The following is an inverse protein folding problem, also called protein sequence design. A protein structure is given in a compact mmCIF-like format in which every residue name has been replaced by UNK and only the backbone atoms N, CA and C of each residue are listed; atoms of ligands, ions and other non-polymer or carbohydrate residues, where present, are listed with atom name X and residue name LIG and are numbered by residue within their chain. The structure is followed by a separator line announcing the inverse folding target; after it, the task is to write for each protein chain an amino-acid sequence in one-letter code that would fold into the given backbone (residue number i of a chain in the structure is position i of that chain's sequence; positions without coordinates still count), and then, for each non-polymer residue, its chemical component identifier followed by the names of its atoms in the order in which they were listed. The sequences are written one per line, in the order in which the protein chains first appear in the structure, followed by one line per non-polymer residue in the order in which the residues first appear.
data_IF_215660775622
#
_entry.id   IF_215660775622
#
_cell.length_a   1.000
_cell.length_b   1.000
_cell.length_c   1.000
_cell.angle_alpha   90.00
_cell.angle_beta   90.00
_cell.angle_gamma   90.00
#
_symmetry.space_group_name_H-M   'P 1'
#
loop_
_entity.id
_entity.type
_entity.pdbx_description
1 polymer ?
2 non-polymer ?
3 non-polymer ?
4 water ?
#
# COMPACT_ATOMS: atom_id res chain seq x y z
N UNK A 2 5.72 -18.92 -31.97
CA UNK A 2 5.22 -19.00 -30.56
C UNK A 2 5.21 -17.65 -29.87
N UNK A 3 4.21 -17.37 -29.04
CA UNK A 3 4.17 -16.08 -28.36
C UNK A 3 4.99 -16.06 -27.06
N UNK A 4 5.10 -14.87 -26.49
CA UNK A 4 5.79 -14.69 -25.23
C UNK A 4 4.69 -14.32 -24.24
N UNK A 5 4.74 -14.89 -23.04
CA UNK A 5 3.75 -14.59 -22.01
C UNK A 5 4.24 -13.51 -21.07
N UNK A 6 3.42 -12.49 -20.87
CA UNK A 6 3.76 -11.41 -19.93
C UNK A 6 2.84 -11.67 -18.74
N UNK A 7 3.43 -12.09 -17.63
CA UNK A 7 2.69 -12.42 -16.43
C UNK A 7 2.65 -11.23 -15.49
N UNK A 8 1.44 -10.69 -15.31
CA UNK A 8 1.19 -9.53 -14.46
C UNK A 8 0.86 -9.98 -13.06
N UNK A 9 1.48 -9.36 -12.06
CA UNK A 9 1.17 -9.66 -10.67
C UNK A 9 0.73 -8.31 -10.09
N UNK A 10 1.49 -7.77 -9.14
CA UNK A 10 1.13 -6.47 -8.56
C UNK A 10 1.60 -5.35 -9.47
N UNK A 11 1.23 -5.45 -10.74
CA UNK A 11 1.63 -4.48 -11.76
C UNK A 11 0.58 -4.46 -12.86
N UNK A 12 -0.66 -4.18 -12.46
CA UNK A 12 -1.79 -4.15 -13.38
C UNK A 12 -1.84 -2.83 -14.18
N UNK A 13 -0.92 -2.70 -15.13
CA UNK A 13 -0.82 -1.48 -15.93
C UNK A 13 -0.04 -1.77 -17.21
N UNK A 14 -0.10 -0.85 -18.16
CA UNK A 14 0.64 -0.99 -19.41
C UNK A 14 1.78 0.02 -19.47
N UNK A 15 1.65 1.13 -18.74
CA UNK A 15 2.67 2.18 -18.70
C UNK A 15 3.85 1.74 -17.82
N UNK A 16 5.07 2.12 -18.21
CA UNK A 16 6.27 1.82 -17.44
C UNK A 16 6.28 0.39 -16.89
N UNK A 17 6.24 -0.58 -17.80
CA UNK A 17 6.22 -1.99 -17.42
C UNK A 17 7.38 -2.67 -18.15
N UNK A 18 8.52 -2.86 -17.46
CA UNK A 18 9.69 -3.50 -18.06
C UNK A 18 9.48 -4.88 -18.68
N UNK A 19 8.72 -5.74 -18.00
CA UNK A 19 8.47 -7.10 -18.51
C UNK A 19 7.65 -7.07 -19.80
N UNK A 20 6.69 -6.17 -19.89
CA UNK A 20 5.87 -6.07 -21.08
C UNK A 20 6.71 -5.65 -22.28
N UNK A 21 7.49 -4.59 -22.13
CA UNK A 21 8.31 -4.12 -23.24
C UNK A 21 9.45 -5.08 -23.59
N UNK A 22 10.01 -5.76 -22.60
CA UNK A 22 11.11 -6.69 -22.86
C UNK A 22 10.61 -7.85 -23.77
N UNK A 23 9.40 -8.32 -23.51
CA UNK A 23 8.82 -9.39 -24.30
C UNK A 23 8.38 -8.90 -25.69
N UNK A 24 7.68 -7.77 -25.71
CA UNK A 24 7.18 -7.17 -26.95
C UNK A 24 8.29 -6.93 -27.94
N UNK A 25 9.46 -6.52 -27.45
CA UNK A 25 10.59 -6.27 -28.32
C UNK A 25 11.06 -7.54 -29.01
N UNK A 26 10.79 -8.70 -28.42
CA UNK A 26 11.21 -9.98 -29.02
C UNK A 26 10.18 -10.64 -29.92
N UNK A 27 8.91 -10.33 -29.72
CA UNK A 27 7.88 -10.92 -30.55
C UNK A 27 6.47 -10.69 -30.02
N UNK A 28 5.47 -11.36 -30.61
CA UNK A 28 4.07 -11.19 -30.15
C UNK A 28 3.89 -11.65 -28.71
N UNK A 29 3.01 -10.98 -27.98
CA UNK A 29 2.78 -11.35 -26.59
C UNK A 29 1.31 -11.58 -26.26
N UNK A 30 1.11 -12.27 -25.15
CA UNK A 30 -0.20 -12.54 -24.59
C UNK A 30 0.00 -12.25 -23.10
N UNK A 31 -0.91 -11.49 -22.51
CA UNK A 31 -0.81 -11.18 -21.10
C UNK A 31 -1.49 -12.22 -20.24
N UNK A 32 -1.10 -12.31 -18.98
CA UNK A 32 -1.69 -13.28 -18.09
C UNK A 32 -1.74 -12.81 -16.65
N UNK A 33 -2.87 -13.05 -16.02
CA UNK A 33 -3.06 -12.74 -14.62
C UNK A 33 -3.58 -14.04 -14.02
N UNK A 34 -3.05 -14.40 -12.86
CA UNK A 34 -3.51 -15.61 -12.19
C UNK A 34 -4.12 -15.20 -10.87
N UNK A 35 -5.40 -15.53 -10.70
CA UNK A 35 -6.11 -15.23 -9.46
C UNK A 35 -5.65 -16.30 -8.46
N UNK A 36 -4.71 -15.90 -7.63
CA UNK A 36 -4.04 -16.71 -6.61
C UNK A 36 -4.79 -16.68 -5.28
N UNK A 37 -5.14 -17.85 -4.73
CA UNK A 37 -5.86 -17.88 -3.45
C UNK A 37 -5.04 -17.26 -2.33
N UNK A 38 -3.72 -17.38 -2.42
CA UNK A 38 -2.85 -16.82 -1.40
C UNK A 38 -3.02 -15.31 -1.29
N UNK A 39 -3.51 -14.68 -2.36
CA UNK A 39 -3.73 -13.24 -2.34
C UNK A 39 -5.21 -12.87 -2.23
N UNK A 40 -6.07 -13.66 -2.88
CA UNK A 40 -7.50 -13.37 -2.89
C UNK A 40 -8.32 -13.80 -1.69
N UNK A 41 -7.80 -14.70 -0.87
CA UNK A 41 -8.54 -15.13 0.31
C UNK A 41 -8.45 -14.08 1.40
N UNK A 42 -8.98 -12.90 1.11
CA UNK A 42 -8.97 -11.79 2.07
C UNK A 42 -10.36 -11.17 2.18
N UNK A 43 -10.45 -9.94 2.69
CA UNK A 43 -11.74 -9.28 2.84
C UNK A 43 -12.35 -8.89 1.49
N UNK A 44 -13.69 -8.89 1.39
CA UNK A 44 -14.39 -8.54 0.16
C UNK A 44 -13.94 -7.24 -0.52
N UNK A 45 -13.77 -6.18 0.26
CA UNK A 45 -13.36 -4.90 -0.33
C UNK A 45 -12.03 -4.98 -1.08
N UNK A 46 -11.06 -5.69 -0.50
CA UNK A 46 -9.75 -5.81 -1.14
C UNK A 46 -9.79 -6.75 -2.32
N UNK A 47 -10.57 -7.83 -2.19
CA UNK A 47 -10.68 -8.79 -3.28
C UNK A 47 -11.30 -8.13 -4.52
N UNK A 48 -12.37 -7.36 -4.29
CA UNK A 48 -13.07 -6.66 -5.37
C UNK A 48 -12.16 -5.61 -6.00
N UNK A 49 -11.43 -4.86 -5.17
CA UNK A 49 -10.54 -3.83 -5.67
C UNK A 49 -9.56 -4.47 -6.64
N UNK A 50 -9.03 -5.63 -6.26
CA UNK A 50 -8.09 -6.34 -7.10
C UNK A 50 -8.75 -6.78 -8.41
N UNK A 51 -9.82 -7.56 -8.28
CA UNK A 51 -10.56 -8.06 -9.44
C UNK A 51 -11.01 -6.96 -10.41
N UNK A 52 -11.45 -5.83 -9.87
CA UNK A 52 -11.90 -4.76 -10.76
C UNK A 52 -10.74 -4.12 -11.49
N UNK A 53 -9.56 -4.12 -10.89
CA UNK A 53 -8.43 -3.54 -11.57
C UNK A 53 -7.90 -4.53 -12.61
N UNK A 54 -8.15 -5.82 -12.38
CA UNK A 54 -7.77 -6.86 -13.34
C UNK A 54 -8.72 -6.74 -14.55
N UNK A 55 -9.99 -6.45 -14.27
CA UNK A 55 -10.96 -6.28 -15.35
C UNK A 55 -10.58 -5.09 -16.22
N UNK A 56 -10.11 -4.02 -15.57
CA UNK A 56 -9.68 -2.81 -16.27
C UNK A 56 -8.45 -3.05 -17.15
N UNK A 57 -7.53 -3.89 -16.69
CA UNK A 57 -6.32 -4.18 -17.45
C UNK A 57 -6.73 -4.90 -18.73
N UNK A 58 -7.68 -5.83 -18.61
CA UNK A 58 -8.13 -6.54 -19.79
C UNK A 58 -8.74 -5.55 -20.79
N UNK A 59 -9.56 -4.63 -20.30
CA UNK A 59 -10.16 -3.64 -21.20
C UNK A 59 -9.04 -2.86 -21.87
N UNK A 60 -7.99 -2.54 -21.12
CA UNK A 60 -6.85 -1.81 -21.67
C UNK A 60 -6.14 -2.64 -22.74
N UNK A 61 -6.10 -3.96 -22.56
CA UNK A 61 -5.46 -4.83 -23.55
C UNK A 61 -6.35 -4.84 -24.79
N UNK A 62 -7.66 -5.05 -24.58
CA UNK A 62 -8.63 -5.09 -25.68
C UNK A 62 -8.65 -3.82 -26.50
N UNK A 63 -8.61 -2.67 -25.83
CA UNK A 63 -8.63 -1.38 -26.51
C UNK A 63 -7.47 -1.26 -27.48
N UNK A 64 -6.37 -1.96 -27.20
CA UNK A 64 -5.19 -1.91 -28.04
C UNK A 64 -5.12 -3.09 -29.00
N UNK A 65 -6.15 -3.92 -28.99
CA UNK A 65 -6.17 -5.07 -29.87
C UNK A 65 -5.48 -6.32 -29.34
N UNK A 66 -5.03 -6.27 -28.09
CA UNK A 66 -4.33 -7.40 -27.50
C UNK A 66 -5.16 -8.33 -26.64
N UNK A 67 -4.53 -9.40 -26.16
CA UNK A 67 -5.20 -10.41 -25.35
C UNK A 67 -4.63 -10.65 -23.94
N UNK A 68 -5.53 -10.64 -22.96
CA UNK A 68 -5.16 -10.87 -21.56
C UNK A 68 -5.92 -12.09 -21.05
N UNK A 69 -5.19 -13.12 -20.67
CA UNK A 69 -5.79 -14.33 -20.13
C UNK A 69 -5.89 -14.15 -18.63
N UNK A 70 -6.97 -14.66 -18.03
CA UNK A 70 -7.13 -14.62 -16.59
C UNK A 70 -7.47 -16.03 -16.18
N UNK A 71 -6.63 -16.61 -15.32
CA UNK A 71 -6.85 -17.96 -14.86
C UNK A 71 -6.93 -17.94 -13.35
N UNK A 72 -7.60 -18.93 -12.79
CA UNK A 72 -7.77 -19.02 -11.35
C UNK A 72 -7.07 -20.26 -10.82
N UNK A 73 -6.37 -20.12 -9.71
CA UNK A 73 -5.68 -21.29 -9.15
C UNK A 73 -4.26 -20.99 -8.67
N UNK A 74 -3.52 -22.05 -8.39
CA UNK A 74 -2.14 -21.90 -7.91
C UNK A 74 -1.21 -21.55 -9.07
N UNK A 75 -0.41 -20.48 -8.93
CA UNK A 75 0.53 -20.05 -9.98
C UNK A 75 1.39 -21.17 -10.56
N UNK A 76 1.91 -22.07 -9.73
CA UNK A 76 2.77 -23.14 -10.25
C UNK A 76 2.04 -24.20 -11.08
N UNK A 77 0.73 -24.07 -11.18
CA UNK A 77 -0.05 -24.98 -12.00
C UNK A 77 -0.62 -24.22 -13.20
N UNK A 78 -1.11 -23.00 -12.97
CA UNK A 78 -1.70 -22.21 -14.03
C UNK A 78 -0.75 -21.56 -15.02
N UNK A 79 0.40 -21.08 -14.56
CA UNK A 79 1.34 -20.45 -15.48
C UNK A 79 1.85 -21.48 -16.48
N UNK A 80 2.29 -22.67 -16.00
CA UNK A 80 2.78 -23.69 -16.93
C UNK A 80 1.63 -24.14 -17.87
N UNK A 81 0.40 -24.16 -17.37
CA UNK A 81 -0.74 -24.54 -18.20
C UNK A 81 -0.92 -23.53 -19.34
N UNK A 82 -0.92 -22.25 -19.01
CA UNK A 82 -1.06 -21.21 -20.03
C UNK A 82 0.08 -21.31 -21.04
N UNK A 83 1.30 -21.54 -20.56
CA UNK A 83 2.46 -21.65 -21.44
C UNK A 83 2.30 -22.82 -22.42
N UNK A 84 1.84 -23.95 -21.92
CA UNK A 84 1.66 -25.12 -22.79
C UNK A 84 0.59 -24.87 -23.85
N UNK A 85 -0.56 -24.36 -23.43
CA UNK A 85 -1.66 -24.11 -24.34
C UNK A 85 -1.33 -23.10 -25.43
N UNK A 86 -0.57 -22.08 -25.07
CA UNK A 86 -0.19 -21.06 -26.02
C UNK A 86 1.12 -21.40 -26.75
N UNK A 87 1.79 -22.44 -26.29
CA UNK A 87 3.08 -22.83 -26.89
C UNK A 87 4.00 -21.61 -26.79
N UNK A 88 3.96 -20.95 -25.63
CA UNK A 88 4.78 -19.77 -25.40
C UNK A 88 6.26 -20.15 -25.31
N UNK A 89 7.12 -19.30 -25.83
CA UNK A 89 8.55 -19.56 -25.83
C UNK A 89 9.19 -19.22 -24.48
N UNK A 90 8.62 -18.25 -23.78
CA UNK A 90 9.16 -17.84 -22.49
C UNK A 90 8.14 -17.01 -21.75
N UNK A 91 8.37 -16.85 -20.45
CA UNK A 91 7.50 -16.05 -19.60
C UNK A 91 8.31 -14.91 -19.02
N UNK A 92 7.72 -13.72 -19.02
CA UNK A 92 8.35 -12.51 -18.49
C UNK A 92 7.50 -11.90 -17.39
N UNK A 93 8.15 -11.51 -16.29
CA UNK A 93 7.45 -10.87 -15.19
C UNK A 93 8.40 -9.93 -14.47
N UNK A 94 7.89 -9.18 -13.49
CA UNK A 94 8.72 -8.27 -12.71
C UNK A 94 9.11 -8.99 -11.44
N UNK A 95 10.37 -8.86 -11.06
CA UNK A 95 10.89 -9.52 -9.86
C UNK A 95 10.12 -9.12 -8.60
N UNK A 96 9.94 -10.08 -7.71
CA UNK A 96 9.26 -9.81 -6.45
C UNK A 96 10.22 -10.26 -5.36
N UNK A 97 10.43 -9.40 -4.36
CA UNK A 97 11.32 -9.72 -3.26
C UNK A 97 10.60 -10.04 -1.95
N UNK A 98 9.30 -10.32 -2.03
CA UNK A 98 8.55 -10.66 -0.82
C UNK A 98 8.75 -12.14 -0.54
N UNK A 99 8.54 -12.56 0.71
CA UNK A 99 8.71 -13.97 1.06
C UNK A 99 7.82 -14.86 0.18
N UNK A 100 6.56 -14.47 0.01
CA UNK A 100 5.67 -15.28 -0.84
C UNK A 100 6.09 -15.19 -2.30
N UNK A 101 6.38 -13.98 -2.75
CA UNK A 101 6.81 -13.79 -4.12
C UNK A 101 7.96 -14.70 -4.51
N UNK A 102 8.97 -14.77 -3.64
CA UNK A 102 10.12 -15.62 -3.90
C UNK A 102 9.75 -17.10 -3.90
N UNK A 103 8.96 -17.51 -2.91
CA UNK A 103 8.55 -18.91 -2.85
C UNK A 103 7.79 -19.29 -4.12
N UNK A 104 6.78 -18.48 -4.45
CA UNK A 104 5.93 -18.71 -5.63
C UNK A 104 6.73 -18.81 -6.92
N UNK A 105 7.53 -17.79 -7.20
CA UNK A 105 8.33 -17.78 -8.42
C UNK A 105 9.32 -18.95 -8.51
N UNK A 106 9.83 -19.38 -7.37
CA UNK A 106 10.75 -20.52 -7.38
C UNK A 106 9.97 -21.76 -7.78
N UNK A 107 8.76 -21.88 -7.24
CA UNK A 107 7.91 -23.02 -7.57
C UNK A 107 7.50 -23.02 -9.04
N UNK A 108 7.19 -21.84 -9.57
CA UNK A 108 6.81 -21.73 -10.97
C UNK A 108 7.98 -22.08 -11.88
N UNK A 109 9.16 -21.59 -11.53
CA UNK A 109 10.35 -21.86 -12.33
C UNK A 109 10.56 -23.37 -12.41
N UNK A 110 10.30 -24.06 -11.30
CA UNK A 110 10.44 -25.51 -11.24
C UNK A 110 9.48 -26.24 -12.19
N UNK A 111 8.23 -25.82 -12.21
CA UNK A 111 7.25 -26.46 -13.08
C UNK A 111 7.31 -26.00 -14.53
N UNK A 112 7.85 -24.81 -14.79
CA UNK A 112 7.93 -24.30 -16.16
C UNK A 112 8.99 -24.97 -17.00
N UNK A 113 8.60 -25.44 -18.20
CA UNK A 113 9.50 -26.12 -19.15
C UNK A 113 10.27 -25.08 -19.97
N UNK A 114 9.80 -23.84 -19.91
CA UNK A 114 10.45 -22.75 -20.64
C UNK A 114 10.96 -21.74 -19.63
N UNK A 115 11.86 -20.85 -20.05
CA UNK A 115 12.45 -19.81 -19.17
C UNK A 115 11.46 -18.83 -18.56
N UNK A 116 11.75 -18.43 -17.33
CA UNK A 116 10.96 -17.44 -16.63
C UNK A 116 11.96 -16.29 -16.44
N UNK A 117 11.74 -15.18 -17.16
CA UNK A 117 12.62 -14.02 -17.08
C UNK A 117 12.05 -12.96 -16.17
N UNK A 118 12.77 -12.67 -15.09
CA UNK A 118 12.30 -11.66 -14.15
C UNK A 118 13.11 -10.38 -14.31
N UNK A 119 12.41 -9.27 -14.43
CA UNK A 119 13.05 -7.97 -14.56
C UNK A 119 12.76 -7.12 -13.34
N UNK A 120 13.67 -6.18 -13.03
CA UNK A 120 13.51 -5.29 -11.88
C UNK A 120 12.27 -4.42 -12.00
N UNK A 121 11.45 -4.38 -10.96
CA UNK A 121 10.26 -3.54 -10.98
C UNK A 121 10.73 -2.07 -10.80
N UNK A 122 9.98 -1.11 -11.35
CA UNK A 122 10.42 0.28 -11.19
C UNK A 122 10.30 0.75 -9.75
N UNK A 123 11.37 1.36 -9.23
CA UNK A 123 11.39 1.91 -7.87
C UNK A 123 12.20 3.19 -7.95
N UNK A 124 12.12 4.00 -6.90
CA UNK A 124 12.90 5.23 -6.81
C UNK A 124 14.24 4.74 -6.29
N UNK A 125 14.18 3.86 -5.28
CA UNK A 125 15.36 3.23 -4.68
C UNK A 125 15.02 1.76 -4.48
N UNK A 126 15.85 0.85 -5.01
CA UNK A 126 15.63 -0.60 -4.90
C UNK A 126 15.59 -1.03 -3.44
N UNK A 127 14.76 -2.03 -3.11
CA UNK A 127 14.69 -2.48 -1.72
C UNK A 127 15.84 -3.42 -1.35
N UNK A 128 16.49 -4.02 -2.34
CA UNK A 128 17.58 -4.95 -2.09
C UNK A 128 18.95 -4.31 -2.19
N UNK A 129 19.03 -3.06 -1.74
CA UNK A 129 20.27 -2.29 -1.73
C UNK A 129 21.21 -3.03 -0.77
N UNK A 130 22.53 -2.98 -1.03
CA UNK A 130 23.50 -3.64 -0.17
C UNK A 130 23.41 -3.20 1.29
N UNK A 131 23.70 -1.93 1.53
CA UNK A 131 23.66 -1.37 2.87
C UNK A 131 22.23 -1.46 3.42
N UNK A 132 22.13 -1.72 4.72
CA UNK A 132 20.83 -1.80 5.36
C UNK A 132 20.66 -0.63 6.32
N UNK A 133 19.79 0.31 5.98
CA UNK A 133 19.55 1.47 6.83
C UNK A 133 18.25 1.30 7.62
N UNK A 134 18.25 1.73 8.88
CA UNK A 134 17.06 1.65 9.72
C UNK A 134 16.49 3.06 9.88
N UNK A 135 17.24 4.03 9.35
CA UNK A 135 16.84 5.42 9.43
C UNK A 135 16.63 5.94 8.02
N UNK A 136 15.60 6.77 7.86
CA UNK A 136 15.22 7.34 6.58
C UNK A 136 16.23 8.30 5.92
N UNK A 137 16.69 9.30 6.66
CA UNK A 137 17.60 10.29 6.10
C UNK A 137 18.78 9.73 5.29
N UNK A 138 19.58 8.82 5.89
CA UNK A 138 20.72 8.25 5.15
C UNK A 138 20.29 7.52 3.88
N UNK A 139 19.14 6.85 3.98
CA UNK A 139 18.58 6.09 2.86
C UNK A 139 18.17 7.05 1.73
N UNK A 140 17.44 8.09 2.08
CA UNK A 140 16.96 9.06 1.11
C UNK A 140 18.06 9.83 0.37
N UNK A 141 19.24 9.92 0.98
CA UNK A 141 20.34 10.66 0.35
C UNK A 141 20.85 9.99 -0.92
N UNK A 142 20.64 8.68 -1.02
CA UNK A 142 21.08 7.91 -2.18
C UNK A 142 20.29 8.28 -3.42
N UNK A 143 19.08 8.80 -3.22
CA UNK A 143 18.22 9.18 -4.33
C UNK A 143 18.72 10.43 -5.04
N UNK A 144 18.90 10.33 -6.36
CA UNK A 144 19.39 11.45 -7.15
C UNK A 144 18.42 11.87 -8.27
N UNK A 145 17.12 11.65 -8.06
CA UNK A 145 16.16 12.01 -9.08
C UNK A 145 15.65 10.77 -9.81
N UNK A 146 14.43 10.82 -10.31
CA UNK A 146 13.84 9.66 -10.99
C UNK A 146 14.35 9.44 -12.41
N UNK A 147 14.50 8.17 -12.77
CA UNK A 147 14.92 7.80 -14.12
C UNK A 147 13.65 7.95 -14.97
N UNK A 148 13.80 8.10 -16.29
CA UNK A 148 12.61 8.25 -17.15
C UNK A 148 11.76 6.99 -17.18
N UNK A 149 10.42 7.13 -17.27
CA UNK A 149 9.56 5.94 -17.30
C UNK A 149 9.47 5.36 -18.71
N UNK A 150 9.20 4.06 -18.82
CA UNK A 150 9.08 3.43 -20.13
C UNK A 150 7.70 3.73 -20.68
N UNK A 151 7.60 3.91 -22.01
CA UNK A 151 6.31 4.21 -22.64
C UNK A 151 5.41 2.99 -22.78
N UNK A 152 4.10 3.23 -22.85
CA UNK A 152 3.17 2.10 -23.01
C UNK A 152 3.14 1.77 -24.50
N UNK A 153 2.75 0.54 -24.84
CA UNK A 153 2.70 0.21 -26.28
C UNK A 153 1.54 0.98 -26.91
N UNK A 154 1.64 1.27 -28.21
CA UNK A 154 0.60 2.00 -28.91
C UNK A 154 -0.53 1.03 -29.28
N UNK A 155 -0.15 -0.19 -29.64
CA UNK A 155 -1.09 -1.22 -30.01
C UNK A 155 -0.44 -2.56 -29.66
N UNK A 156 -1.25 -3.59 -29.50
CA UNK A 156 -0.74 -4.91 -29.15
C UNK A 156 -1.09 -5.91 -30.22
N UNK A 157 -0.24 -6.94 -30.41
CA UNK A 157 -0.53 -7.94 -31.42
C UNK A 157 -1.75 -8.75 -31.02
N UNK A 158 -2.48 -9.25 -32.00
CA UNK A 158 -3.67 -10.04 -31.72
C UNK A 158 -3.30 -11.40 -31.15
N UNK A 159 -4.17 -11.94 -30.30
CA UNK A 159 -3.94 -13.24 -29.71
C UNK A 159 -5.25 -13.77 -29.19
N UNK A 160 -5.31 -15.04 -28.78
CA UNK A 160 -6.56 -15.59 -28.25
C UNK A 160 -6.75 -15.17 -26.81
N UNK A 161 -7.99 -14.93 -26.41
CA UNK A 161 -8.29 -14.52 -25.05
C UNK A 161 -9.01 -15.65 -24.33
N UNK A 162 -8.68 -15.85 -23.06
CA UNK A 162 -9.29 -16.91 -22.25
C UNK A 162 -9.51 -16.50 -20.81
N UNK A 163 -10.44 -17.20 -20.15
CA UNK A 163 -10.73 -16.95 -18.76
C UNK A 163 -11.76 -15.87 -18.47
N UNK A 164 -12.44 -16.00 -17.34
CA UNK A 164 -13.48 -15.05 -16.93
C UNK A 164 -13.05 -14.38 -15.63
N UNK A 165 -13.50 -13.14 -15.43
CA UNK A 165 -13.14 -12.39 -14.23
C UNK A 165 -14.33 -12.25 -13.29
N UNK A 166 -14.32 -12.99 -12.16
CA UNK A 166 -15.40 -12.94 -11.17
C UNK A 166 -15.78 -11.53 -10.74
N UNK A 167 -17.02 -11.37 -10.30
CA UNK A 167 -17.53 -10.09 -9.83
C UNK A 167 -17.87 -10.24 -8.35
N UNK A 168 -17.15 -9.52 -7.51
CA UNK A 168 -17.35 -9.59 -6.06
C UNK A 168 -18.01 -8.32 -5.52
N UNK A 169 -18.75 -8.47 -4.42
CA UNK A 169 -19.42 -7.35 -3.79
C UNK A 169 -18.42 -6.70 -2.82
N UNK A 170 -17.94 -5.49 -3.12
CA UNK A 170 -16.98 -4.82 -2.24
C UNK A 170 -17.60 -4.39 -0.92
N UNK A 171 -18.93 -4.27 -0.90
CA UNK A 171 -19.61 -3.86 0.31
C UNK A 171 -19.49 -2.36 0.54
N UNK A 172 -18.79 -1.69 -0.37
CA UNK A 172 -18.61 -0.24 -0.25
C UNK A 172 -18.27 0.39 -1.59
N UNK A 173 -18.28 1.72 -1.66
CA UNK A 173 -17.96 2.45 -2.89
C UNK A 173 -16.48 2.38 -3.23
N UNK A 174 -16.16 1.88 -4.41
CA UNK A 174 -14.76 1.78 -4.82
C UNK A 174 -14.33 2.93 -5.71
N UNK A 175 -13.06 3.31 -5.65
CA UNK A 175 -12.60 4.41 -6.51
C UNK A 175 -12.73 3.90 -7.94
N UNK A 176 -12.49 4.75 -8.93
CA UNK A 176 -12.59 4.30 -10.31
C UNK A 176 -11.34 3.43 -10.56
N UNK A 177 -11.55 2.17 -10.97
CA UNK A 177 -10.44 1.25 -11.24
C UNK A 177 -9.72 1.48 -12.55
N UNK A 178 -8.48 1.00 -12.63
CA UNK A 178 -7.74 1.14 -13.86
C UNK A 178 -6.71 2.24 -13.92
N UNK A 179 -5.84 2.06 -14.91
CA UNK A 179 -4.73 2.94 -15.20
C UNK A 179 -5.13 4.35 -15.70
N UNK A 180 -6.13 4.42 -16.56
CA UNK A 180 -6.57 5.74 -17.05
C UNK A 180 -7.01 6.61 -15.88
N UNK A 181 -7.83 6.05 -15.01
CA UNK A 181 -8.32 6.78 -13.84
C UNK A 181 -7.13 7.21 -12.98
N UNK A 182 -6.16 6.31 -12.79
CA UNK A 182 -4.99 6.62 -11.99
C UNK A 182 -4.20 7.78 -12.60
N UNK A 183 -4.00 7.73 -13.91
CA UNK A 183 -3.25 8.78 -14.59
C UNK A 183 -3.98 10.12 -14.52
N UNK A 184 -5.29 10.10 -14.69
CA UNK A 184 -6.08 11.32 -14.63
C UNK A 184 -5.95 11.90 -13.22
N UNK A 185 -5.96 11.01 -12.22
CA UNK A 185 -5.82 11.45 -10.85
C UNK A 185 -4.46 12.08 -10.58
N UNK A 186 -3.42 11.51 -11.17
CA UNK A 186 -2.07 12.05 -10.99
C UNK A 186 -1.95 13.46 -11.56
N UNK A 187 -2.44 13.65 -12.79
CA UNK A 187 -2.40 14.96 -13.44
C UNK A 187 -3.15 16.02 -12.63
N UNK A 188 -4.33 15.66 -12.15
CA UNK A 188 -5.14 16.57 -11.34
C UNK A 188 -4.36 17.02 -10.11
N UNK A 189 -3.81 16.05 -9.38
CA UNK A 189 -3.05 16.36 -8.18
C UNK A 189 -1.88 17.29 -8.48
N UNK A 190 -1.05 16.89 -9.44
CA UNK A 190 0.13 17.66 -9.81
C UNK A 190 -0.17 19.11 -10.16
N UNK A 191 -1.21 19.32 -10.98
CA UNK A 191 -1.56 20.67 -11.38
C UNK A 191 -2.22 21.49 -10.27
N UNK A 192 -3.18 20.89 -9.57
CA UNK A 192 -3.91 21.60 -8.53
C UNK A 192 -3.36 21.58 -7.10
N UNK A 193 -3.08 20.40 -6.57
CA UNK A 193 -2.62 20.30 -5.17
C UNK A 193 -1.12 20.26 -4.87
N UNK A 194 -0.31 19.84 -5.83
CA UNK A 194 1.12 19.75 -5.57
C UNK A 194 1.75 21.01 -4.97
N UNK A 195 1.44 22.19 -5.53
CA UNK A 195 1.99 23.46 -5.05
C UNK A 195 1.91 23.70 -3.54
N UNK A 196 0.79 23.33 -2.92
CA UNK A 196 0.61 23.53 -1.49
C UNK A 196 0.73 22.26 -0.65
N UNK A 197 1.12 21.16 -1.28
CA UNK A 197 1.24 19.88 -0.59
C UNK A 197 1.94 19.94 0.76
N UNK A 198 3.07 20.63 0.81
CA UNK A 198 3.84 20.74 2.05
C UNK A 198 3.04 21.41 3.17
N UNK A 199 2.11 22.27 2.81
CA UNK A 199 1.30 22.97 3.80
C UNK A 199 -0.05 22.30 4.07
N UNK A 200 -0.48 21.42 3.17
CA UNK A 200 -1.77 20.75 3.33
C UNK A 200 -1.72 19.25 3.60
N UNK A 201 -0.52 18.65 3.52
CA UNK A 201 -0.38 17.21 3.71
C UNK A 201 -0.69 16.66 5.10
N UNK A 202 -1.07 17.53 6.04
CA UNK A 202 -1.36 17.07 7.40
C UNK A 202 -2.83 17.13 7.81
N UNK A 203 -3.68 17.62 6.93
CA UNK A 203 -5.10 17.69 7.24
C UNK A 203 -5.58 16.29 7.64
N UNK A 204 -6.52 16.23 8.58
CA UNK A 204 -7.05 14.94 9.03
C UNK A 204 -7.93 14.32 7.94
N UNK A 205 -8.54 15.15 7.11
CA UNK A 205 -9.40 14.66 6.04
C UNK A 205 -8.58 14.23 4.82
N UNK A 206 -7.27 14.50 4.89
CA UNK A 206 -6.37 14.13 3.81
C UNK A 206 -6.69 14.62 2.41
N UNK A 207 -7.42 15.74 2.30
CA UNK A 207 -7.75 16.25 0.98
C UNK A 207 -6.60 17.02 0.33
N UNK A 208 -5.50 17.12 1.06
CA UNK A 208 -4.33 17.80 0.53
C UNK A 208 -3.41 16.81 -0.16
N UNK A 209 -3.76 15.53 -0.09
CA UNK A 209 -2.96 14.49 -0.72
C UNK A 209 -3.50 14.01 -2.04
N UNK A 210 -2.74 13.16 -2.73
CA UNK A 210 -3.15 12.64 -4.03
C UNK A 210 -4.22 11.55 -3.97
N UNK A 211 -4.33 10.86 -2.83
CA UNK A 211 -5.29 9.78 -2.69
C UNK A 211 -5.01 8.71 -3.75
N UNK A 212 -3.74 8.52 -4.10
CA UNK A 212 -3.39 7.53 -5.12
C UNK A 212 -2.89 6.20 -4.56
N UNK A 213 -2.76 6.09 -3.23
CA UNK A 213 -2.26 4.86 -2.61
C UNK A 213 -2.94 3.55 -3.06
N UNK A 214 -4.27 3.55 -3.27
CA UNK A 214 -4.91 2.29 -3.69
C UNK A 214 -4.36 1.81 -5.05
N UNK A 215 -3.99 2.75 -5.91
CA UNK A 215 -3.45 2.42 -7.22
C UNK A 215 -2.01 1.94 -7.11
N UNK A 216 -1.21 2.65 -6.32
CA UNK A 216 0.18 2.25 -6.12
C UNK A 216 0.23 0.84 -5.54
N UNK A 217 -0.62 0.58 -4.56
CA UNK A 217 -0.67 -0.72 -3.89
C UNK A 217 -0.76 -1.91 -4.82
N UNK A 218 -1.44 -1.74 -5.96
CA UNK A 218 -1.60 -2.82 -6.92
C UNK A 218 -0.77 -2.62 -8.18
N UNK A 219 0.09 -1.61 -8.16
CA UNK A 219 0.92 -1.35 -9.33
C UNK A 219 0.17 -0.79 -10.53
N UNK A 220 -1.00 -0.20 -10.30
CA UNK A 220 -1.75 0.37 -11.42
C UNK A 220 -1.03 1.65 -11.85
N UNK A 221 -0.24 2.20 -10.93
CA UNK A 221 0.53 3.41 -11.19
C UNK A 221 1.97 3.12 -10.80
N UNK A 222 2.92 3.43 -11.67
CA UNK A 222 4.33 3.22 -11.37
C UNK A 222 4.88 4.38 -10.52
N UNK A 223 5.58 4.07 -9.42
CA UNK A 223 6.13 5.16 -8.60
C UNK A 223 7.18 5.97 -9.36
N UNK A 224 7.85 5.32 -10.31
CA UNK A 224 8.88 5.98 -11.09
C UNK A 224 8.24 7.02 -11.99
N UNK A 225 7.11 6.67 -12.60
CA UNK A 225 6.42 7.61 -13.46
C UNK A 225 5.93 8.80 -12.65
N UNK A 226 5.34 8.54 -11.48
CA UNK A 226 4.82 9.58 -10.62
C UNK A 226 5.93 10.56 -10.20
N UNK A 227 7.06 10.02 -9.77
CA UNK A 227 8.19 10.83 -9.35
C UNK A 227 8.70 11.69 -10.51
N UNK A 228 8.80 11.07 -11.68
CA UNK A 228 9.27 11.75 -12.88
C UNK A 228 8.41 12.96 -13.22
N UNK A 229 7.10 12.77 -13.21
CA UNK A 229 6.16 13.85 -13.51
C UNK A 229 6.26 14.96 -12.47
N UNK A 230 6.24 14.58 -11.20
CA UNK A 230 6.32 15.55 -10.11
C UNK A 230 7.58 16.40 -10.21
N UNK A 231 8.71 15.74 -10.46
CA UNK A 231 9.98 16.44 -10.56
C UNK A 231 10.03 17.38 -11.78
N UNK A 232 9.21 17.10 -12.79
CA UNK A 232 9.16 17.95 -13.97
C UNK A 232 8.52 19.28 -13.58
N UNK A 233 7.69 19.24 -12.54
CA UNK A 233 7.03 20.43 -12.03
C UNK A 233 8.00 21.15 -11.11
N UNK A 234 8.72 20.37 -10.32
CA UNK A 234 9.69 20.94 -9.40
C UNK A 234 9.07 21.77 -8.30
N UNK A 235 9.91 22.36 -7.46
CA UNK A 235 9.42 23.18 -6.38
C UNK A 235 9.39 22.44 -5.06
N UNK A 236 9.13 23.18 -3.98
CA UNK A 236 9.07 22.61 -2.64
C UNK A 236 8.02 21.50 -2.56
N UNK A 237 6.88 21.72 -3.19
CA UNK A 237 5.81 20.73 -3.17
C UNK A 237 6.29 19.39 -3.69
N UNK A 238 6.87 19.40 -4.89
CA UNK A 238 7.36 18.17 -5.52
C UNK A 238 8.44 17.47 -4.69
N UNK A 239 9.36 18.26 -4.13
CA UNK A 239 10.44 17.71 -3.31
C UNK A 239 9.85 16.90 -2.14
N UNK A 240 8.83 17.48 -1.51
CA UNK A 240 8.17 16.87 -0.37
C UNK A 240 7.33 15.66 -0.72
N UNK A 241 6.56 15.77 -1.80
CA UNK A 241 5.69 14.67 -2.22
C UNK A 241 6.54 13.46 -2.63
N UNK A 242 7.64 13.72 -3.33
CA UNK A 242 8.54 12.65 -3.75
C UNK A 242 9.17 12.01 -2.52
N UNK A 243 9.40 12.81 -1.49
CA UNK A 243 9.98 12.29 -0.25
C UNK A 243 9.06 11.21 0.32
N UNK A 244 7.75 11.39 0.16
CA UNK A 244 6.78 10.43 0.66
C UNK A 244 6.81 9.16 -0.20
N UNK A 245 7.03 9.31 -1.50
CA UNK A 245 7.10 8.14 -2.39
C UNK A 245 8.29 7.33 -1.91
N UNK A 246 9.33 8.03 -1.46
CA UNK A 246 10.51 7.36 -0.95
C UNK A 246 10.21 6.59 0.32
N UNK A 247 9.29 7.11 1.14
CA UNK A 247 8.92 6.40 2.37
C UNK A 247 8.34 5.04 2.01
N UNK A 248 7.69 4.95 0.85
CA UNK A 248 7.12 3.67 0.42
C UNK A 248 8.25 2.71 0.08
N UNK A 249 9.24 3.18 -0.68
CA UNK A 249 10.37 2.34 -1.04
C UNK A 249 11.17 1.95 0.20
N UNK A 250 11.23 2.85 1.18
CA UNK A 250 11.94 2.63 2.43
C UNK A 250 11.27 1.49 3.19
N UNK A 251 9.94 1.42 3.09
CA UNK A 251 9.17 0.37 3.74
C UNK A 251 9.56 -1.01 3.19
N UNK A 252 9.72 -1.10 1.88
CA UNK A 252 10.09 -2.36 1.25
C UNK A 252 11.54 -2.67 1.61
N UNK A 253 12.38 -1.64 1.62
CA UNK A 253 13.79 -1.78 1.97
C UNK A 253 13.91 -2.39 3.37
N UNK A 254 13.14 -1.85 4.30
CA UNK A 254 13.15 -2.34 5.69
C UNK A 254 12.76 -3.81 5.82
N UNK A 255 11.59 -4.16 5.28
CA UNK A 255 11.12 -5.53 5.36
C UNK A 255 12.09 -6.49 4.68
N UNK A 256 12.73 -6.04 3.61
CA UNK A 256 13.67 -6.88 2.89
C UNK A 256 14.93 -7.17 3.70
N UNK A 257 15.47 -6.15 4.36
CA UNK A 257 16.69 -6.34 5.15
C UNK A 257 16.42 -6.86 6.56
N UNK A 258 15.27 -6.48 7.13
CA UNK A 258 14.92 -6.93 8.47
C UNK A 258 13.59 -7.67 8.43
N UNK A 259 13.59 -8.89 7.85
CA UNK A 259 12.41 -9.75 7.72
C UNK A 259 11.69 -9.98 9.05
N UNK A 260 12.49 -10.15 10.10
CA UNK A 260 11.95 -10.41 11.43
C UNK A 260 11.11 -9.29 12.01
N UNK A 261 11.11 -8.11 11.39
CA UNK A 261 10.31 -7.04 11.96
C UNK A 261 8.81 -7.33 11.79
N UNK A 262 8.49 -8.33 11.00
CA UNK A 262 7.09 -8.69 10.81
C UNK A 262 6.68 -9.45 12.08
N UNK A 263 7.67 -10.06 12.72
CA UNK A 263 7.43 -10.82 13.94
C UNK A 263 7.65 -9.98 15.21
N UNK A 264 8.73 -9.19 15.23
CA UNK A 264 9.05 -8.38 16.41
C UNK A 264 9.50 -6.96 16.07
N UNK A 265 9.46 -6.05 17.07
CA UNK A 265 9.88 -4.66 16.88
C UNK A 265 11.32 -4.55 16.40
N UNK A 266 11.60 -3.54 15.59
CA UNK A 266 12.95 -3.32 15.09
C UNK A 266 13.85 -3.05 16.28
N UNK A 267 13.33 -2.31 17.25
CA UNK A 267 14.07 -1.96 18.46
C UNK A 267 13.92 -3.06 19.51
N UNK A 268 15.00 -3.82 19.77
CA UNK A 268 15.03 -4.91 20.74
C UNK A 268 14.49 -4.59 22.12
N UNK A 269 14.74 -3.38 22.61
CA UNK A 269 14.26 -3.00 23.93
C UNK A 269 12.75 -2.81 24.01
N UNK A 270 12.04 -3.56 23.18
CA UNK A 270 10.57 -3.52 23.16
C UNK A 270 10.04 -4.91 22.85
N UNK A 271 10.97 -5.84 22.59
CA UNK A 271 10.62 -7.22 22.27
C UNK A 271 9.74 -7.85 23.34
N UNK A 272 9.86 -7.38 24.58
CA UNK A 272 9.07 -7.92 25.69
C UNK A 272 8.24 -6.84 26.39
N UNK A 273 7.45 -6.12 25.61
CA UNK A 273 6.61 -5.07 26.18
C UNK A 273 5.35 -5.73 26.72
N UNK A 274 4.85 -5.27 27.88
CA UNK A 274 3.64 -5.83 28.48
C UNK A 274 2.35 -5.52 27.72
N UNK A 275 2.21 -6.11 26.53
CA UNK A 275 1.01 -5.89 25.72
C UNK A 275 -0.18 -6.56 26.38
N UNK A 276 -1.13 -5.74 26.84
CA UNK A 276 -2.32 -6.24 27.51
C UNK A 276 -3.42 -6.55 26.51
N UNK A 277 -3.57 -7.83 26.18
CA UNK A 277 -4.59 -8.26 25.24
C UNK A 277 -5.96 -8.38 25.87
N UNK A 278 -6.74 -7.31 25.78
CA UNK A 278 -8.08 -7.26 26.34
C UNK A 278 -9.09 -7.19 25.19
N UNK A 279 -9.72 -8.33 24.90
CA UNK A 279 -10.69 -8.42 23.82
C UNK A 279 -11.73 -7.30 23.84
N UNK A 280 -12.11 -6.87 25.03
CA UNK A 280 -13.11 -5.81 25.17
C UNK A 280 -12.60 -4.49 24.59
N UNK A 281 -11.37 -4.14 24.92
CA UNK A 281 -10.80 -2.89 24.42
C UNK A 281 -10.55 -2.97 22.91
N UNK A 282 -10.05 -4.11 22.44
CA UNK A 282 -9.79 -4.29 21.01
C UNK A 282 -10.98 -3.92 20.16
N UNK A 283 -12.17 -4.40 20.55
CA UNK A 283 -13.37 -4.11 19.79
C UNK A 283 -13.73 -2.63 19.84
N UNK A 284 -13.55 -2.03 21.01
CA UNK A 284 -13.84 -0.61 21.17
C UNK A 284 -13.03 0.15 20.13
N UNK A 285 -11.74 -0.17 20.05
CA UNK A 285 -10.86 0.48 19.09
C UNK A 285 -11.24 0.10 17.66
N UNK A 286 -11.32 -1.19 17.40
CA UNK A 286 -11.67 -1.71 16.08
C UNK A 286 -12.95 -1.10 15.52
N UNK A 287 -13.96 -0.97 16.37
CA UNK A 287 -15.24 -0.40 15.95
C UNK A 287 -15.26 1.12 16.10
N UNK A 288 -14.22 1.68 16.71
CA UNK A 288 -14.19 3.11 16.91
C UNK A 288 -15.18 3.55 17.97
N UNK A 289 -15.21 2.81 19.08
CA UNK A 289 -16.11 3.10 20.19
C UNK A 289 -15.29 3.30 21.46
N UNK A 290 -14.21 4.06 21.34
CA UNK A 290 -13.32 4.33 22.46
C UNK A 290 -13.75 5.60 23.21
N UNK A 291 -14.66 6.35 22.60
CA UNK A 291 -15.11 7.58 23.22
C UNK A 291 -14.25 8.76 22.85
N UNK A 292 -13.13 8.48 22.17
CA UNK A 292 -12.21 9.52 21.74
C UNK A 292 -12.60 9.99 20.33
N UNK A 293 -13.08 11.24 20.22
CA UNK A 293 -13.51 11.85 18.96
C UNK A 293 -12.65 11.52 17.73
N UNK A 294 -11.37 11.82 17.80
CA UNK A 294 -10.43 11.58 16.70
C UNK A 294 -10.39 10.11 16.26
N UNK A 295 -9.98 9.24 17.18
CA UNK A 295 -9.87 7.81 16.90
C UNK A 295 -11.17 7.22 16.37
N UNK A 296 -12.27 7.50 17.05
CA UNK A 296 -13.57 7.00 16.64
C UNK A 296 -13.90 7.45 15.22
N UNK A 297 -13.53 8.68 14.90
CA UNK A 297 -13.78 9.23 13.57
C UNK A 297 -12.96 8.50 12.51
N UNK A 298 -11.69 8.27 12.83
CA UNK A 298 -10.78 7.59 11.92
C UNK A 298 -11.23 6.16 11.62
N UNK A 299 -11.51 5.39 12.67
CA UNK A 299 -11.93 4.01 12.49
C UNK A 299 -13.27 3.88 11.78
N UNK A 300 -14.12 4.87 11.96
CA UNK A 300 -15.42 4.87 11.32
C UNK A 300 -15.29 5.15 9.84
N UNK A 301 -14.43 6.09 9.48
CA UNK A 301 -14.22 6.40 8.07
C UNK A 301 -13.55 5.18 7.40
N UNK A 302 -12.58 4.59 8.10
CA UNK A 302 -11.86 3.42 7.59
C UNK A 302 -12.82 2.27 7.27
N UNK A 303 -13.76 1.99 8.17
CA UNK A 303 -14.72 0.92 7.95
C UNK A 303 -15.65 1.23 6.79
N UNK A 304 -16.03 2.50 6.66
CA UNK A 304 -16.95 2.92 5.61
C UNK A 304 -16.34 3.19 4.24
N UNK A 305 -15.10 3.65 4.20
CA UNK A 305 -14.46 3.98 2.92
C UNK A 305 -13.25 3.14 2.53
N UNK A 306 -12.55 2.58 3.51
CA UNK A 306 -11.38 1.78 3.19
C UNK A 306 -10.18 2.67 2.94
N UNK A 307 -10.31 3.95 3.30
CA UNK A 307 -9.21 4.90 3.14
C UNK A 307 -9.15 5.81 4.36
N UNK A 308 -7.93 6.27 4.67
CA UNK A 308 -7.72 7.15 5.81
C UNK A 308 -6.45 7.96 5.57
N UNK A 309 -6.54 9.27 5.82
CA UNK A 309 -5.40 10.14 5.63
C UNK A 309 -4.25 9.65 6.49
N UNK A 310 -3.03 10.06 6.14
CA UNK A 310 -1.86 9.65 6.88
C UNK A 310 -1.90 10.09 8.34
N UNK A 311 -2.36 11.32 8.56
CA UNK A 311 -2.44 11.87 9.91
C UNK A 311 -3.41 11.06 10.77
N UNK A 312 -4.56 10.72 10.20
CA UNK A 312 -5.55 9.94 10.92
C UNK A 312 -4.99 8.56 11.27
N UNK A 313 -4.30 7.92 10.32
CA UNK A 313 -3.72 6.60 10.56
C UNK A 313 -2.71 6.58 11.69
N UNK A 314 -1.84 7.60 11.75
CA UNK A 314 -0.84 7.62 12.81
C UNK A 314 -1.48 7.89 14.17
N UNK A 315 -2.65 8.53 14.17
CA UNK A 315 -3.35 8.82 15.42
C UNK A 315 -4.08 7.57 15.91
N UNK A 316 -4.93 7.01 15.06
CA UNK A 316 -5.69 5.81 15.40
C UNK A 316 -4.76 4.63 15.72
N UNK A 317 -3.61 4.59 15.06
CA UNK A 317 -2.65 3.51 15.26
C UNK A 317 -1.88 3.63 16.58
N UNK A 318 -1.35 4.81 16.86
CA UNK A 318 -0.60 4.99 18.09
C UNK A 318 -1.50 4.89 19.31
N UNK A 319 -2.72 5.37 19.19
CA UNK A 319 -3.67 5.31 20.29
C UNK A 319 -3.79 3.87 20.79
N UNK A 320 -3.97 2.94 19.85
CA UNK A 320 -4.10 1.53 20.18
C UNK A 320 -2.86 0.94 20.85
N UNK A 321 -1.69 1.37 20.42
CA UNK A 321 -0.45 0.84 20.95
C UNK A 321 0.02 1.47 22.26
N UNK A 322 0.03 2.80 22.31
CA UNK A 322 0.49 3.51 23.49
C UNK A 322 -0.53 3.74 24.59
N UNK A 323 -1.75 4.07 24.22
CA UNK A 323 -2.79 4.30 25.22
C UNK A 323 -3.45 3.01 25.71
N UNK A 324 -4.05 2.26 24.79
CA UNK A 324 -4.73 1.02 25.13
C UNK A 324 -3.79 -0.17 25.31
N UNK A 325 -2.53 0.01 24.93
CA UNK A 325 -1.53 -1.05 25.06
C UNK A 325 -1.90 -2.35 24.32
N UNK A 326 -2.84 -2.26 23.39
CA UNK A 326 -3.26 -3.43 22.63
C UNK A 326 -2.06 -3.93 21.83
N UNK A 327 -1.88 -5.26 21.75
CA UNK A 327 -0.75 -5.81 20.99
C UNK A 327 -0.78 -5.36 19.52
N UNK A 328 0.34 -4.82 19.04
CA UNK A 328 0.43 -4.31 17.67
C UNK A 328 0.18 -5.34 16.57
N UNK A 329 0.70 -6.55 16.71
CA UNK A 329 0.53 -7.61 15.71
C UNK A 329 -0.91 -7.80 15.27
N UNK A 330 -1.81 -7.95 16.24
CA UNK A 330 -3.22 -8.15 15.95
C UNK A 330 -3.84 -6.91 15.34
N UNK A 331 -3.52 -5.75 15.90
CA UNK A 331 -4.05 -4.48 15.41
C UNK A 331 -3.59 -4.16 13.98
N UNK A 332 -2.34 -4.49 13.65
CA UNK A 332 -1.83 -4.20 12.32
C UNK A 332 -2.48 -5.06 11.25
N UNK A 333 -2.77 -6.32 11.56
CA UNK A 333 -3.40 -7.22 10.60
C UNK A 333 -4.82 -6.72 10.33
N UNK A 334 -5.55 -6.40 11.40
CA UNK A 334 -6.93 -5.92 11.27
C UNK A 334 -6.99 -4.61 10.50
N UNK A 335 -5.99 -3.76 10.72
CA UNK A 335 -5.91 -2.46 10.06
C UNK A 335 -5.75 -2.67 8.56
N UNK A 336 -4.79 -3.52 8.19
CA UNK A 336 -4.49 -3.81 6.81
C UNK A 336 -5.66 -4.37 6.03
N UNK A 337 -6.42 -5.26 6.65
CA UNK A 337 -7.58 -5.89 6.04
C UNK A 337 -8.69 -4.92 5.69
N UNK A 338 -8.71 -3.76 6.34
CA UNK A 338 -9.73 -2.75 6.10
C UNK A 338 -9.31 -1.70 5.06
N UNK A 339 -8.02 -1.69 4.71
CA UNK A 339 -7.48 -0.73 3.76
C UNK A 339 -7.42 -1.18 2.31
N UNK A 340 -7.96 -0.36 1.42
CA UNK A 340 -7.92 -0.67 -0.01
C UNK A 340 -6.45 -0.66 -0.45
N UNK A 341 -5.64 0.15 0.21
CA UNK A 341 -4.22 0.22 -0.12
C UNK A 341 -3.38 -0.62 0.83
N UNK A 342 -4.05 -1.51 1.56
CA UNK A 342 -3.38 -2.40 2.50
C UNK A 342 -2.18 -3.06 1.85
N UNK A 343 -1.00 -2.74 2.35
CA UNK A 343 0.27 -3.26 1.83
C UNK A 343 1.06 -3.71 3.05
N UNK A 344 1.33 -5.01 3.14
CA UNK A 344 2.03 -5.57 4.30
C UNK A 344 3.26 -4.80 4.78
N UNK A 345 4.22 -4.58 3.89
CA UNK A 345 5.44 -3.87 4.23
C UNK A 345 5.20 -2.43 4.69
N UNK A 346 4.37 -1.71 3.94
CA UNK A 346 4.10 -0.32 4.26
C UNK A 346 3.31 -0.17 5.56
N UNK A 347 2.32 -1.02 5.76
CA UNK A 347 1.51 -0.97 6.98
C UNK A 347 2.36 -1.29 8.21
N UNK A 348 3.24 -2.27 8.07
CA UNK A 348 4.10 -2.70 9.15
C UNK A 348 5.06 -1.57 9.55
N UNK A 349 5.57 -0.83 8.57
CA UNK A 349 6.49 0.26 8.89
C UNK A 349 5.68 1.35 9.58
N UNK A 350 4.49 1.63 9.06
CA UNK A 350 3.62 2.63 9.64
C UNK A 350 3.28 2.36 11.10
N UNK A 351 3.00 1.10 11.42
CA UNK A 351 2.67 0.73 12.79
C UNK A 351 3.89 0.78 13.69
N UNK A 352 5.02 0.28 13.22
CA UNK A 352 6.23 0.30 14.04
C UNK A 352 6.80 1.70 14.16
N UNK A 353 6.30 2.61 13.34
CA UNK A 353 6.75 3.98 13.36
C UNK A 353 5.84 4.79 14.29
N UNK A 354 4.54 4.71 14.04
CA UNK A 354 3.57 5.44 14.85
C UNK A 354 3.47 4.82 16.24
N UNK A 355 3.97 3.60 16.38
CA UNK A 355 3.91 2.94 17.67
C UNK A 355 5.22 3.00 18.42
N UNK A 356 6.14 3.82 17.92
CA UNK A 356 7.44 3.95 18.54
C UNK A 356 8.08 2.58 18.77
N UNK A 357 8.06 1.74 17.73
CA UNK A 357 8.63 0.41 17.85
C UNK A 357 10.02 0.23 17.23
N UNK A 358 10.61 1.31 16.76
CA UNK A 358 11.95 1.21 16.20
C UNK A 358 12.21 1.76 14.81
N UNK A 359 11.16 1.99 14.03
CA UNK A 359 11.34 2.52 12.68
C UNK A 359 11.85 3.96 12.70
N UNK A 360 12.85 4.24 11.88
CA UNK A 360 13.43 5.58 11.80
C UNK A 360 13.81 6.07 13.18
N UNK A 361 14.16 5.13 14.06
CA UNK A 361 14.54 5.47 15.43
C UNK A 361 13.61 6.55 16.01
N UNK A 362 12.33 6.48 15.67
CA UNK A 362 11.36 7.45 16.18
C UNK A 362 11.27 7.26 17.69
N UNK A 363 11.27 8.38 18.45
CA UNK A 363 11.19 8.36 19.91
C UNK A 363 9.86 7.91 20.51
N UNK A 364 9.94 7.04 21.50
CA UNK A 364 8.75 6.53 22.17
C UNK A 364 8.03 7.64 22.94
N UNK A 365 8.81 8.54 23.52
CA UNK A 365 8.25 9.62 24.32
C UNK A 365 7.29 10.55 23.58
N UNK A 366 7.22 10.41 22.26
CA UNK A 366 6.29 11.24 21.49
C UNK A 366 4.91 10.59 21.59
N UNK A 367 3.95 11.34 22.11
CA UNK A 367 2.59 10.84 22.28
C UNK A 367 1.59 11.88 21.82
N UNK A 368 0.82 11.52 20.79
CA UNK A 368 -0.19 12.43 20.24
C UNK A 368 -1.28 12.75 21.25
N UNK A 369 -1.79 13.97 21.17
CA UNK A 369 -2.85 14.42 22.06
C UNK A 369 -4.15 14.42 21.26
N UNK A 370 -4.94 13.35 21.38
CA UNK A 370 -6.22 13.14 20.70
C UNK A 370 -7.08 14.38 20.46
N UNK A 371 -7.09 15.32 21.40
CA UNK A 371 -7.90 16.54 21.22
C UNK A 371 -7.15 17.66 20.52
N UNK A 372 -5.93 17.93 20.96
CA UNK A 372 -5.12 18.97 20.34
C UNK A 372 -4.97 18.62 18.87
N UNK A 373 -4.46 17.43 18.62
CA UNK A 373 -4.24 16.92 17.27
C UNK A 373 -5.44 17.23 16.38
N UNK A 374 -6.62 16.84 16.86
CA UNK A 374 -7.84 17.07 16.10
C UNK A 374 -8.20 18.51 15.84
N UNK A 375 -7.72 19.40 16.71
CA UNK A 375 -8.01 20.83 16.56
C UNK A 375 -6.96 21.49 15.68
N UNK A 376 -5.72 21.03 15.82
CA UNK A 376 -4.61 21.57 15.05
C UNK A 376 -4.61 21.07 13.60
N UNK A 377 -5.33 19.99 13.33
CA UNK A 377 -5.38 19.44 11.97
C UNK A 377 -6.80 19.25 11.43
N UNK A 378 -7.74 20.06 11.92
CA UNK A 378 -9.12 20.03 11.48
C UNK A 378 -9.85 21.27 12.01
N UNK A 379 -9.80 22.37 11.24
CA UNK A 379 -10.42 23.67 11.53
C UNK A 379 -11.81 23.64 12.13
N UNK A 380 -12.82 23.93 11.31
CA UNK A 380 -14.20 23.94 11.77
C UNK A 380 -14.68 22.56 12.16
N UNK A 381 -13.75 21.70 12.56
CA UNK A 381 -14.12 20.34 12.96
C UNK A 381 -15.03 19.70 11.93
N UNK A 382 -14.86 20.07 10.68
CA UNK A 382 -15.67 19.52 9.59
C UNK A 382 -15.51 18.02 9.47
N UNK A 383 -14.28 17.54 9.59
CA UNK A 383 -13.99 16.12 9.48
C UNK A 383 -14.71 15.32 10.57
N UNK A 384 -14.55 15.76 11.81
CA UNK A 384 -15.18 15.09 12.94
C UNK A 384 -16.70 15.06 12.83
N UNK A 385 -17.27 16.12 12.26
CA UNK A 385 -18.70 16.23 12.10
C UNK A 385 -19.25 15.27 11.04
N UNK A 386 -18.36 14.75 10.20
CA UNK A 386 -18.76 13.85 9.14
C UNK A 386 -18.73 12.38 9.54
N UNK A 387 -17.78 12.01 10.39
CA UNK A 387 -17.65 10.62 10.81
C UNK A 387 -18.13 10.31 12.22
N UNK A 388 -18.33 11.35 13.03
CA UNK A 388 -18.79 11.17 14.39
C UNK A 388 -19.56 12.43 14.83
N UNK A 389 -20.70 12.71 14.17
CA UNK A 389 -21.52 13.88 14.47
C UNK A 389 -21.88 13.95 15.95
N UNK A 390 -22.05 12.78 16.55
CA UNK A 390 -22.39 12.65 17.96
C UNK A 390 -21.48 13.46 18.89
N UNK A 391 -20.23 13.66 18.47
CA UNK A 391 -19.29 14.42 19.29
C UNK A 391 -19.35 15.91 18.99
N UNK A 392 -19.53 16.74 20.04
CA UNK A 392 -19.61 18.20 19.91
C UNK A 392 -18.24 18.80 19.58
N UNK A 393 -17.18 18.09 19.98
CA UNK A 393 -15.82 18.53 19.75
C UNK A 393 -14.85 17.37 19.96
N UNK A 394 -13.56 17.65 19.90
CA UNK A 394 -12.55 16.62 20.11
C UNK A 394 -12.31 16.38 21.59
N UNK A 395 -13.33 16.68 22.39
CA UNK A 395 -13.24 16.49 23.83
C UNK A 395 -13.76 15.10 24.20
N UNK A 396 -12.95 14.35 24.96
CA UNK A 396 -13.29 12.98 25.40
C UNK A 396 -14.64 12.91 26.12
N UNK A 397 -15.57 12.16 25.54
CA UNK A 397 -16.90 11.98 26.12
C UNK A 397 -17.06 10.53 26.54
N UNK A 398 -16.62 10.22 27.76
CA UNK A 398 -16.68 8.87 28.30
C UNK A 398 -15.69 7.94 27.61
N UNK A 399 -14.39 8.22 27.78
CA UNK A 399 -13.30 7.43 27.18
C UNK A 399 -13.20 6.03 27.78
N UNK A 400 -12.83 5.05 26.96
CA UNK A 400 -12.70 3.67 27.43
C UNK A 400 -11.49 3.55 28.36
N UNK A 401 -10.75 4.65 28.49
CA UNK A 401 -9.58 4.72 29.36
C UNK A 401 -9.33 6.16 29.75
N UNK A 402 -8.51 6.37 30.78
CA UNK A 402 -8.19 7.70 31.23
C UNK A 402 -6.97 8.21 30.47
N UNK A 403 -7.20 9.02 29.44
CA UNK A 403 -6.13 9.57 28.62
C UNK A 403 -4.89 9.95 29.41
N UNK A 404 -5.06 10.83 30.41
CA UNK A 404 -3.95 11.27 31.23
C UNK A 404 -3.21 10.10 31.88
N UNK A 405 -3.94 9.24 32.57
CA UNK A 405 -3.31 8.08 33.22
C UNK A 405 -2.72 7.13 32.18
N UNK A 406 -3.45 6.95 31.07
CA UNK A 406 -3.00 6.08 30.00
C UNK A 406 -1.63 6.54 29.51
N UNK A 407 -1.47 7.85 29.38
CA UNK A 407 -0.19 8.41 28.93
C UNK A 407 0.90 8.06 29.94
N UNK A 408 0.68 8.46 31.19
CA UNK A 408 1.63 8.20 32.27
C UNK A 408 1.99 6.72 32.29
N UNK A 409 0.95 5.88 32.22
CA UNK A 409 1.13 4.44 32.23
C UNK A 409 2.16 3.98 31.20
N UNK A 410 1.96 4.38 29.96
CA UNK A 410 2.85 4.02 28.86
C UNK A 410 4.26 4.56 29.09
N UNK A 411 4.38 5.87 29.20
CA UNK A 411 5.67 6.51 29.41
C UNK A 411 6.44 5.78 30.51
N UNK A 412 5.74 5.42 31.58
CA UNK A 412 6.34 4.70 32.69
C UNK A 412 6.92 3.38 32.19
N UNK A 413 6.07 2.58 31.56
CA UNK A 413 6.48 1.28 31.03
C UNK A 413 7.66 1.42 30.08
N UNK A 414 7.55 2.36 29.15
CA UNK A 414 8.60 2.60 28.18
C UNK A 414 9.91 3.03 28.85
N UNK A 415 9.83 4.07 29.68
CA UNK A 415 11.01 4.58 30.39
C UNK A 415 11.91 3.46 30.90
N UNK A 416 11.30 2.47 31.55
CA UNK A 416 12.08 1.35 32.07
C UNK A 416 12.66 0.56 30.91
#
# INVERSE_FOLDING_TARGET
MGPLLVWHRGDLRLHDHPALLEALARGPVVGLVVLDPNNLKTTPRRRAWFLENVRALREAYRARGGALWVLEGLPWEKVPEAARRLKAKAVYALTSHTPYGRYRDGRVREALPVPLHLLPAPHLLPPDLPRAYRVYTPFSRLYRGAAPPLPPPEALPKGPEEGEIPREDPGLPLPEPGEEAALAGLRAFLEAKLPRYAEERDRLDGEGGSRLSPYFALGVLSPRLAAWEAERRGGEGARKWVAELLWRDFSYHLLYHFPWMAERPLDPRFQAFPWQEDEALFQAWYEGKTGVPLVDAAMRELHATGFLSNRARMNAAQFAVKHLLLPWKRCEEAFRHLLLDGDRAVNLQGWQWAGGLGVDAAPYFRVFNPVLQGERHDPEGRWLKRWAPEYPSYAPKDPVVDLEEARRRYLRLARDLARG
#
